data_IF_189700967794
#
_entry.id   IF_189700967794
#
_cell.length_a   1.000
_cell.length_b   1.000
_cell.length_c   1.000
_cell.angle_alpha   90.00
_cell.angle_beta   90.00
_cell.angle_gamma   90.00
#
_symmetry.space_group_name_H-M   'P 1'
#
loop_
_entity.id
_entity.type
_entity.pdbx_description
1 polymer ?
#
# COMPACT_ATOMS: atom_id res chain seq x y z
N UNK A 1 14.08 3.77 -4.90
CA UNK A 1 13.23 4.59 -6.18
C UNK A 1 13.67 5.51 -6.51
N UNK A 2 12.84 5.96 -7.65
CA UNK A 2 13.59 6.74 -8.93
C UNK A 2 12.37 7.12 -9.50
N UNK A 3 12.63 8.67 -10.71
CA UNK A 3 11.67 9.24 -11.33
C UNK A 3 12.29 9.37 -12.76
N UNK A 4 11.80 8.92 -13.73
CA UNK A 4 12.56 9.32 -15.29
C UNK A 4 11.73 10.18 -16.25
N UNK A 5 12.10 11.32 -16.15
CA UNK A 5 11.53 11.39 -17.47
C UNK A 5 11.17 11.12 -19.29
N UNK A 6 10.26 10.95 -19.44
CA UNK A 6 9.87 10.26 -20.78
C UNK A 6 9.05 10.79 -21.93
N UNK A 7 9.41 12.35 -21.62
CA UNK A 7 9.01 13.14 -22.78
C UNK A 7 7.73 13.76 -22.45
N UNK A 8 7.54 15.17 -23.12
CA UNK A 8 5.93 15.65 -22.82
C UNK A 8 6.16 16.07 -21.57
N UNK A 9 5.03 15.70 -20.80
CA UNK A 9 4.84 15.88 -19.59
C UNK A 9 4.92 14.56 -18.75
N UNK A 10 5.30 13.51 -19.38
CA UNK A 10 5.42 11.92 -18.48
C UNK A 10 6.79 12.17 -17.67
N UNK A 11 6.69 11.06 -16.84
CA UNK A 11 7.25 10.55 -15.40
C UNK A 11 7.48 9.13 -15.56
N UNK A 12 8.48 8.29 -15.78
CA UNK A 12 8.56 7.37 -15.40
C UNK A 12 8.49 7.49 -13.81
N UNK A 13 7.78 6.03 -13.21
CA UNK A 13 7.85 6.42 -11.69
C UNK A 13 8.72 4.83 -11.84
N UNK A 14 9.15 4.60 -10.53
CA UNK A 14 10.01 3.33 -10.00
C UNK A 14 10.32 2.57 -8.51
N UNK A 15 10.00 1.79 -8.14
CA UNK A 15 10.79 1.21 -6.63
C UNK A 15 10.95 0.12 -6.53
N UNK A 16 12.34 -0.36 -6.04
CA UNK A 16 12.59 -2.03 -6.64
C UNK A 16 13.58 -2.00 -4.83
N UNK A 17 13.08 -3.14 -4.32
CA UNK A 17 13.13 -3.20 -2.91
C UNK A 17 13.49 -4.76 -2.59
N UNK A 18 14.97 -5.10 -2.18
CA UNK A 18 15.05 -6.16 -1.53
C UNK A 18 15.63 -6.24 -0.43
N UNK A 19 15.05 -7.06 0.76
CA UNK A 19 15.62 -7.56 1.76
C UNK A 19 16.15 -8.80 2.22
N UNK A 20 16.77 -9.28 3.11
CA UNK A 20 16.83 -10.70 3.84
C UNK A 20 16.91 -10.55 5.46
N UNK A 21 15.57 -11.49 5.68
CA UNK A 21 15.79 -11.97 7.26
C UNK A 21 16.12 -12.90 8.01
N UNK A 22 17.21 -13.40 8.61
CA UNK A 22 17.45 -14.76 9.51
C UNK A 22 17.47 -14.56 11.05
N UNK A 23 17.33 -15.63 11.50
CA UNK A 23 17.36 -16.12 13.15
C UNK A 23 18.70 -15.66 13.35
N UNK A 24 18.94 -14.88 14.48
CA UNK A 24 20.48 -14.57 15.09
C UNK A 24 20.23 -14.90 16.31
N UNK A 25 21.31 -15.52 16.70
CA UNK A 25 22.15 -16.08 18.27
C UNK A 25 21.39 -17.08 18.77
N UNK A 26 20.72 -17.13 20.07
CA UNK A 26 19.72 -18.73 20.17
C UNK A 26 18.88 -18.35 19.74
N UNK A 27 18.58 -18.18 18.81
CA UNK A 27 16.56 -17.95 18.34
C UNK A 27 16.12 -19.15 18.29
N UNK A 28 15.40 -19.89 19.08
CA UNK A 28 14.49 -21.14 18.98
C UNK A 28 14.19 -21.81 17.51
N UNK A 29 13.71 -20.74 16.84
CA UNK A 29 12.90 -21.10 15.30
C UNK A 29 14.09 -20.53 14.48
N UNK A 30 14.86 -21.36 13.54
CA UNK A 30 15.67 -21.25 12.23
C UNK A 30 14.79 -20.91 11.24
N UNK A 31 15.00 -19.62 10.26
CA UNK A 31 14.55 -18.88 9.46
C UNK A 31 15.52 -18.18 8.44
N UNK A 32 15.36 -18.11 7.26
CA UNK A 32 15.92 -16.96 6.45
C UNK A 32 14.45 -17.16 5.33
N UNK A 33 14.41 -15.58 5.54
CA UNK A 33 13.01 -15.22 4.74
C UNK A 33 13.43 -13.64 3.55
N UNK A 34 12.87 -14.08 2.65
CA UNK A 34 12.95 -12.70 1.60
C UNK A 34 11.88 -11.86 1.48
N UNK A 35 12.34 -10.59 1.04
CA UNK A 35 11.57 -9.82 1.08
C UNK A 35 11.71 -8.90 -0.40
N UNK A 36 10.91 -8.35 -1.19
CA UNK A 36 10.65 -8.56 -2.74
C UNK A 36 9.68 -6.83 -2.39
N UNK A 37 10.20 -5.95 -3.41
CA UNK A 37 8.87 -4.95 -3.48
C UNK A 37 9.75 -4.28 -5.17
N UNK A 38 8.58 -4.54 -6.43
CA UNK A 38 8.80 -3.67 -7.48
C UNK A 38 7.63 -3.14 -7.73
N UNK A 39 7.28 -1.46 -8.10
CA UNK A 39 6.63 -0.53 -8.52
C UNK A 39 6.97 0.00 -9.62
N UNK A 40 6.68 -0.33 -10.44
CA UNK A 40 6.62 0.18 -11.54
C UNK A 40 5.61 1.23 -11.57
N UNK A 41 5.72 2.87 -12.40
CA UNK A 41 4.14 3.41 -12.49
C UNK A 41 4.60 4.63 -13.68
N UNK A 42 3.65 5.49 -13.80
CA UNK A 42 3.40 6.71 -14.63
C UNK A 42 2.75 7.55 -14.14
N UNK A 43 3.05 9.14 -13.83
CA UNK A 43 3.10 10.42 -13.81
C UNK A 43 2.30 10.85 -15.19
N UNK A 44 1.07 11.53 -15.46
CA UNK A 44 1.17 12.58 -16.86
C UNK A 44 0.04 13.60 -16.01
N UNK A 45 0.95 14.93 -16.28
CA UNK A 45 0.32 15.99 -15.69
C UNK A 45 -0.12 15.39 -13.87
N UNK A 46 -1.48 15.67 -13.96
CA UNK A 46 -2.00 16.08 -12.50
C UNK A 46 -2.20 14.35 -11.90
N UNK A 47 -2.28 13.48 -13.33
CA UNK A 47 -2.40 11.99 -13.03
C UNK A 47 -0.97 10.86 -12.72
N UNK A 48 -1.53 10.14 -11.80
CA UNK A 48 -0.39 8.98 -11.42
C UNK A 48 -0.84 7.14 -11.66
N UNK A 49 -0.30 6.69 -12.22
CA UNK A 49 -0.93 5.22 -11.87
C UNK A 49 0.47 4.26 -11.75
N UNK A 50 0.21 3.32 -11.14
CA UNK A 50 1.23 2.87 -10.14
C UNK A 50 0.83 0.94 -10.34
N UNK A 51 1.44 0.07 -10.85
CA UNK A 51 1.28 -1.12 -10.20
C UNK A 51 2.87 -1.85 -9.43
N UNK A 52 2.00 -2.13 -8.24
CA UNK A 52 3.12 -3.19 -7.64
C UNK A 52 3.16 -4.45 -7.23
N UNK A 53 4.01 -4.99 -7.05
CA UNK A 53 4.37 -6.54 -6.54
C UNK A 53 4.72 -6.42 -5.29
N UNK A 54 4.63 -6.89 -4.46
CA UNK A 54 5.00 -6.68 -2.93
C UNK A 54 5.03 -8.25 -1.99
N UNK A 55 6.45 -8.80 -1.66
CA UNK A 55 6.23 -10.45 -1.23
C UNK A 55 7.06 -10.29 0.06
N UNK A 56 6.45 -10.51 1.03
CA UNK A 56 6.67 -10.66 2.57
C UNK A 56 7.22 -12.19 2.95
N UNK A 57 8.07 -12.97 2.43
CA UNK A 57 8.16 -14.69 2.64
C UNK A 57 7.44 -14.99 4.44
N UNK A 58 7.01 -16.25 4.41
CA UNK A 58 6.60 -16.96 4.84
C UNK A 58 7.28 -18.54 4.99
N UNK A 59 7.63 -18.86 6.08
CA UNK A 59 8.07 -20.76 6.11
C UNK A 59 6.68 -21.39 6.41
N UNK A 60 5.65 -20.97 6.63
CA UNK A 60 4.79 -21.90 7.93
C UNK A 60 4.33 -21.83 9.03
N UNK A 61 5.49 -21.28 9.90
CA UNK A 61 5.55 -20.77 10.99
C UNK A 61 5.81 -19.56 11.40
N UNK A 62 6.85 -19.41 11.07
CA UNK A 62 7.61 -17.17 11.10
C UNK A 62 7.15 -16.81 9.71
N UNK A 63 6.14 -15.39 9.53
CA UNK A 63 6.27 -14.46 8.41
C UNK A 63 7.32 -13.45 8.71
N UNK A 64 8.25 -12.93 7.43
CA UNK A 64 8.70 -11.66 8.14
C UNK A 64 8.91 -11.01 8.53
N UNK A 65 9.50 -10.00 9.77
CA UNK A 65 8.81 -9.18 10.43
C UNK A 65 9.42 -8.21 9.71
N UNK A 66 8.47 -6.90 10.12
CA UNK A 66 8.71 -5.65 9.97
C UNK A 66 8.58 -4.40 11.20
N UNK A 67 9.06 -4.82 12.09
CA UNK A 67 9.26 -3.80 13.23
C UNK A 67 9.03 -2.77 13.24
N UNK A 68 9.44 -2.20 12.69
CA UNK A 68 9.56 -0.24 12.34
C UNK A 68 8.86 -0.15 11.15
N UNK A 69 7.92 -0.68 10.71
CA UNK A 69 7.24 -0.13 9.65
C UNK A 69 5.62 0.41 10.56
N UNK A 70 5.35 1.47 9.68
CA UNK A 70 3.99 2.25 9.82
C UNK A 70 2.81 1.87 8.92
N UNK A 71 2.89 0.75 10.18
CA UNK A 71 1.93 -0.53 9.20
C UNK A 71 0.33 0.08 8.66
N UNK A 72 -0.11 1.01 9.07
CA UNK A 72 -1.31 1.37 8.18
C UNK A 72 -1.14 1.51 6.66
N UNK A 73 0.26 2.02 6.67
CA UNK A 73 0.32 2.83 5.36
C UNK A 73 0.52 1.54 4.15
N UNK A 74 0.46 0.43 4.74
CA UNK A 74 1.25 -0.44 3.80
C UNK A 74 0.27 -2.17 3.64
N UNK A 75 0.33 -2.42 2.91
CA UNK A 75 -0.93 -3.78 2.73
C UNK A 75 -2.18 -3.49 3.00
N UNK A 76 -2.67 -2.48 2.25
CA UNK A 76 -4.32 -2.02 2.36
C UNK A 76 -4.81 -1.51 3.73
N UNK A 77 -5.56 -0.45 3.93
CA UNK A 77 -6.39 0.23 4.91
C UNK A 77 -6.99 -0.20 5.81
N UNK A 78 -7.95 -1.30 5.45
CA UNK A 78 -8.32 -2.28 6.48
C UNK A 78 -7.20 -2.81 7.46
N UNK A 79 -6.32 -2.68 7.22
CA UNK A 79 -5.36 -3.37 8.77
C UNK A 79 -5.61 -4.86 8.41
N UNK A 80 -5.69 -5.65 7.98
CA UNK A 80 -5.62 -6.94 8.05
C UNK A 80 -4.00 -7.39 7.94
N UNK A 81 -2.80 -6.91 7.53
CA UNK A 81 -1.65 -7.56 7.57
C UNK A 81 -0.67 -6.21 8.12
N UNK A 82 -1.27 -6.48 9.41
CA UNK A 82 -0.39 -5.39 10.46
C UNK A 82 1.07 -6.08 10.86
N UNK A 83 0.41 -7.55 10.55
CA UNK A 83 2.10 -8.31 10.96
C UNK A 83 1.90 -9.32 9.56
N UNK A 84 3.28 -9.43 8.91
CA UNK A 84 2.92 -10.82 8.12
C UNK A 84 2.53 -12.07 8.86
N UNK A 85 1.47 -13.22 8.29
CA UNK A 85 1.30 -14.02 8.41
C UNK A 85 2.05 -14.81 7.89
N UNK A 86 2.17 -16.28 8.93
CA UNK A 86 3.25 -17.42 8.98
C UNK A 86 3.10 -17.94 7.66
N UNK A 87 2.46 -18.31 6.58
CA UNK A 87 2.61 -18.41 5.64
C UNK A 87 2.84 -17.16 4.60
N UNK A 88 3.42 -16.59 4.81
CA UNK A 88 3.73 -14.81 4.18
C UNK A 88 2.75 -14.40 3.74
N UNK A 89 2.82 -13.00 3.20
CA UNK A 89 2.00 -12.55 2.45
C UNK A 89 2.54 -11.64 0.95
N UNK A 90 2.08 -12.13 -0.40
CA UNK A 90 1.74 -11.68 -1.44
C UNK A 90 0.99 -10.46 -1.84
N UNK A 91 1.34 -9.15 -2.15
CA UNK A 91 0.21 -8.48 -2.45
C UNK A 91 0.64 -7.67 -3.72
N UNK A 92 0.08 -7.79 -4.70
CA UNK A 92 -0.62 -7.17 -5.78
C UNK A 92 -1.46 -6.31 -6.13
N UNK A 93 -0.76 -4.91 -6.12
CA UNK A 93 -2.07 -3.83 -6.14
C UNK A 93 -1.83 -2.74 -7.58
N UNK A 94 -2.31 -2.51 -7.83
CA UNK A 94 -2.97 -0.67 -8.90
C UNK A 94 -3.37 0.23 -7.65
N UNK A 95 -2.61 1.29 -7.95
CA UNK A 95 -2.62 2.42 -7.21
C UNK A 95 -2.86 3.62 -8.23
N UNK A 96 -4.20 4.28 -8.62
CA UNK A 96 -4.18 5.19 -9.49
C UNK A 96 -4.62 7.11 -8.24
N UNK A 97 -4.01 7.89 -8.62
CA UNK A 97 -4.08 8.96 -8.20
C UNK A 97 -4.48 10.44 -8.92
N UNK A 98 -5.08 11.14 -8.73
CA UNK A 98 -5.66 12.30 -9.45
C UNK A 98 -5.34 13.60 -8.73
N UNK A 99 -4.91 14.62 -8.63
CA UNK A 99 -5.07 15.91 -8.16
C UNK A 99 -6.07 16.95 -9.06
N UNK A 100 -6.54 17.53 -8.66
CA UNK A 100 -7.78 18.76 -9.49
C UNK A 100 -6.51 19.94 -9.79
N UNK A 101 -6.13 20.03 -11.42
CA UNK A 101 -5.65 21.26 -10.95
C UNK A 101 -6.26 22.73 -11.34
N UNK A 102 -5.37 23.52 -11.07
CA UNK A 102 -6.37 24.83 -11.55
C UNK A 102 -6.36 25.88 -10.58
N UNK A 103 -7.63 26.93 -10.90
CA UNK A 103 -7.95 27.87 -9.62
C UNK A 103 -9.50 27.47 -9.36
N UNK A 104 -9.89 26.46 -9.80
CA UNK A 104 -11.69 26.56 -9.65
C UNK A 104 -11.63 25.92 -8.29
N UNK A 105 -12.95 25.39 -7.57
CA UNK A 105 -13.75 25.35 -6.30
C UNK A 105 -12.84 24.24 -6.17
N UNK A 106 -12.63 23.46 -6.94
CA UNK A 106 -11.83 21.63 -6.63
C UNK A 106 -10.75 21.80 -6.71
N UNK A 107 -9.92 22.61 -7.18
CA UNK A 107 -8.78 22.94 -6.99
C UNK A 107 -7.98 22.57 -5.97
N UNK A 108 -6.90 21.36 -5.82
CA UNK A 108 -6.38 20.96 -5.04
C UNK A 108 -7.03 19.53 -4.14
N UNK A 109 -8.59 19.64 -4.80
CA UNK A 109 -8.67 17.86 -4.36
C UNK A 109 -8.05 17.12 -5.49
N UNK A 110 -7.69 16.10 -4.06
CA UNK A 110 -6.51 14.29 -4.69
C UNK A 110 -7.47 13.82 -4.39
N UNK A 111 -7.38 12.69 -5.67
CA UNK A 111 -8.60 11.80 -5.60
C UNK A 111 -7.54 10.67 -5.65
N UNK A 112 -7.83 9.50 -4.51
CA UNK A 112 -6.70 8.43 -4.83
C UNK A 112 -7.54 6.91 -4.85
N UNK A 113 -7.09 5.92 -5.69
CA UNK A 113 -7.91 4.91 -5.49
C UNK A 113 -6.77 3.56 -5.23
N UNK A 114 -6.64 2.32 -4.42
CA UNK A 114 -6.12 1.75 -4.64
C UNK A 114 -7.00 0.31 -4.61
N UNK A 115 -6.49 -0.65 -5.47
CA UNK A 115 -7.28 -2.09 -5.49
C UNK A 115 -5.97 -3.05 -4.91
N UNK A 116 -5.94 -4.00 -3.87
CA UNK A 116 -5.52 -5.18 -3.71
C UNK A 116 -5.58 -6.40 -4.37
N UNK A 117 -4.99 -7.67 -4.34
CA UNK A 117 -5.13 -9.16 -4.41
C UNK A 117 -4.12 -9.29 -3.94
N UNK A 118 -4.69 -10.39 -2.51
CA UNK A 118 -3.70 -10.74 -1.52
C UNK A 118 -3.52 -12.37 -1.46
N UNK A 119 -2.45 -13.07 -1.00
CA UNK A 119 -2.15 -14.31 -1.25
C UNK A 119 -1.03 -14.35 -0.44
N UNK A 120 -0.82 -15.63 0.30
CA UNK A 120 0.20 -16.52 0.87
C UNK A 120 1.34 -16.57 0.11
N UNK A 121 2.79 -16.74 0.20
CA UNK A 121 4.01 -17.05 -0.21
C UNK A 121 4.15 -18.34 -0.23
N UNK A 122 3.65 -19.13 0.63
CA UNK A 122 3.55 -20.34 0.78
C UNK A 122 2.41 -21.44 1.21
N UNK A 123 1.97 -22.35 0.69
CA UNK A 123 1.05 -23.21 0.91
C UNK A 123 -1.06 -22.64 -0.37
N UNK A 124 -0.14 -21.76 -1.28
CA UNK A 124 -1.51 -21.31 -2.07
C UNK A 124 -2.13 -20.86 -1.49
N UNK A 125 -2.59 -20.12 -0.71
CA UNK A 125 -3.79 -19.65 0.13
C UNK A 125 -4.06 -18.40 -0.24
N UNK A 126 -5.88 -17.85 -1.07
CA UNK A 126 -5.68 -16.52 -1.34
C UNK A 126 -6.50 -16.00 -0.31
N UNK A 127 -5.84 -14.99 0.04
CA UNK A 127 -6.06 -14.00 1.48
C UNK A 127 -7.15 -13.67 1.33
N UNK A 128 -7.92 -12.55 -0.48
CA UNK A 128 -8.88 -11.33 -0.31
C UNK A 128 -8.19 -10.33 -1.15
N UNK A 129 -8.96 -9.69 -1.41
CA UNK A 129 -8.76 -8.40 -2.00
C UNK A 129 -9.34 -7.32 -1.12
N UNK A 130 -8.64 -5.88 -1.46
CA UNK A 130 -9.22 -4.91 -0.61
C UNK A 130 -9.32 -4.02 -1.84
N UNK A 131 -10.37 -2.96 -1.78
CA UNK A 131 -10.40 -1.45 -2.07
C UNK A 131 -10.15 -0.41 -1.09
N UNK A 132 -9.56 0.39 -1.64
CA UNK A 132 -9.54 1.71 -1.21
C UNK A 132 -9.67 3.12 -1.75
N UNK A 133 -10.29 3.44 -1.59
CA UNK A 133 -10.60 5.46 -1.94
C UNK A 133 -10.10 6.59 -0.61
N UNK A 134 -9.58 7.19 -1.75
CA UNK A 134 -9.44 8.84 -0.62
C UNK A 134 -9.47 9.73 -1.24
N UNK A 135 -10.64 11.12 -0.62
CA UNK A 135 -10.50 12.13 -1.37
C UNK A 135 -10.14 13.10 -0.07
N UNK A 136 -9.12 13.87 -0.67
CA UNK A 136 -8.33 14.89 0.60
C UNK A 136 -8.63 16.41 -0.31
N UNK A 137 -8.76 17.41 0.76
CA UNK A 137 -9.95 18.27 0.17
C UNK A 137 -8.81 19.91 1.00
N UNK A 138 -7.97 20.87 0.37
CA UNK A 138 -7.81 21.78 1.13
C UNK A 138 -8.46 22.83 1.31
N UNK A 139 -8.85 23.02 2.36
CA UNK A 139 -10.04 23.99 2.65
C UNK A 139 -8.91 25.56 3.06
N UNK A 140 -8.66 26.40 2.76
CA UNK A 140 -8.23 27.59 2.51
C UNK A 140 -6.71 27.66 3.00
N UNK A 141 -5.96 27.97 3.76
CA UNK A 141 -4.22 27.54 3.75
C UNK A 141 -4.18 26.72 4.98
N UNK A 142 -4.91 26.37 5.97
CA UNK A 142 -4.69 25.89 7.28
C UNK A 142 -5.52 24.69 7.36
N UNK A 143 -6.37 24.35 6.72
CA UNK A 143 -6.86 22.85 7.14
C UNK A 143 -7.52 22.01 5.93
N UNK A 144 -7.10 20.92 5.89
CA UNK A 144 -7.51 19.52 4.74
C UNK A 144 -8.43 18.68 5.46
N UNK A 145 -9.27 18.44 4.77
CA UNK A 145 -10.16 17.73 4.83
C UNK A 145 -10.09 16.46 4.19
N UNK A 146 -10.16 15.34 4.81
CA UNK A 146 -9.90 13.53 4.20
C UNK A 146 -11.02 13.20 4.44
N UNK A 147 -11.32 12.59 3.41
CA UNK A 147 -12.50 11.28 3.96
C UNK A 147 -11.36 9.58 2.90
N UNK A 148 -11.87 8.53 3.87
CA UNK A 148 -10.72 7.81 3.77
C UNK A 148 -12.36 6.30 3.71
N UNK A 149 -11.71 5.62 2.53
CA UNK A 149 -12.71 4.36 2.57
C UNK A 149 -11.45 2.99 2.08
N UNK A 150 -12.23 1.65 3.27
CA UNK A 150 -11.42 0.79 3.30
C UNK A 150 -12.44 -0.57 2.84
N UNK A 151 -12.64 -1.44 2.13
CA UNK A 151 -13.19 -2.58 1.56
C UNK A 151 -12.26 -4.23 1.37
N UNK A 152 -12.14 -4.73 2.67
CA UNK A 152 -12.01 -6.02 2.69
C UNK A 152 -12.78 -6.56 2.22
N UNK A 153 -12.53 -8.00 1.32
CA UNK A 153 -13.65 -9.03 1.32
C UNK A 153 -12.49 -10.40 1.29
N UNK A 154 -12.93 -10.66 2.34
CA UNK A 154 -12.12 -12.29 2.60
C UNK A 154 -12.11 -13.61 1.43
N UNK A 155 -11.37 -14.27 1.49
CA UNK A 155 -11.03 -15.55 0.58
C UNK A 155 -10.72 -16.23 1.55
N UNK A 156 -9.32 -16.60 1.98
CA UNK A 156 -8.63 -17.15 3.17
C UNK A 156 -8.58 -17.31 4.06
N UNK A 157 -8.43 -15.85 4.60
CA UNK A 157 -7.64 -15.40 5.31
C UNK A 157 -8.69 -14.14 6.20
N UNK A 158 -8.95 -13.66 7.31
CA UNK A 158 -9.46 -12.75 8.25
C UNK A 158 -10.88 -12.79 8.29
N UNK A 159 -11.82 -11.84 8.01
CA UNK A 159 -12.93 -11.30 7.66
C UNK A 159 -13.37 -10.15 6.88
N UNK A 160 -14.15 -10.17 5.86
CA UNK A 160 -15.03 -8.72 5.41
C UNK A 160 -15.07 -7.81 6.56
N UNK A 161 -14.64 -6.62 6.29
CA UNK A 161 -14.23 -5.43 6.32
C UNK A 161 -14.38 -4.28 5.93
N UNK A 162 -15.22 -3.48 5.95
CA UNK A 162 -15.39 -2.07 6.18
C UNK A 162 -14.77 -0.65 6.99
N UNK A 163 -13.98 0.11 6.34
CA UNK A 163 -13.87 1.11 7.39
C UNK A 163 -14.07 2.50 6.95
N UNK A 164 -14.29 3.34 7.58
CA UNK A 164 -14.49 4.66 6.99
C UNK A 164 -13.75 5.85 7.90
N UNK A 165 -12.95 5.99 7.60
CA UNK A 165 -12.29 7.94 8.17
C UNK A 165 -13.14 9.10 7.85
N UNK A 166 -13.09 9.88 8.59
CA UNK A 166 -12.72 11.21 8.47
C UNK A 166 -11.93 12.07 8.96
N UNK A 167 -11.30 12.92 8.56
CA UNK A 167 -10.31 13.70 9.01
C UNK A 167 -10.39 15.35 8.82
N UNK A 168 -9.97 15.94 10.05
CA UNK A 168 -9.44 17.45 9.68
C UNK A 168 -7.86 17.66 10.18
N UNK A 169 -7.16 17.92 9.71
CA UNK A 169 -6.06 18.55 9.77
C UNK A 169 -5.92 20.23 9.70
N UNK A 170 -4.67 20.84 10.87
CA UNK A 170 -4.69 22.25 10.66
C UNK A 170 -3.50 21.98 11.05
N UNK A 171 -2.71 23.14 9.58
CA UNK A 171 -1.09 23.45 9.56
C UNK A 171 -0.98 25.03 10.60
N UNK A 172 -0.31 24.98 11.94
CA UNK A 172 -0.36 26.14 12.62
C UNK A 172 0.92 26.98 12.25
#
# INVERSE_FOLDING_TARGET
AGELPVGGEGTFLYAVEYARQHDHGANPRRFALDYWLVEPGVKIGPASLKAGYERLEGNGTVGLLTPLATLHAFNGWADKFLSTPASGLRDFYLDAAYKVPGKGPLSGLTLRAVWHDYGSTTGGIAYGREWNALASYPLGKRFTLTAKLARYEADGFATDTTKLWFQIETTL
#
